data_IF_779427728466
#
_entry.id   IF_779427728466
#
_cell.length_a   1.000
_cell.length_b   1.000
_cell.length_c   1.000
_cell.angle_alpha   90.00
_cell.angle_beta   90.00
_cell.angle_gamma   90.00
#
_symmetry.space_group_name_H-M   'P 1'
#
loop_
_entity.id
_entity.type
_entity.pdbx_description
1 polymer ?
#
# COMPACT_ATOMS: atom_id res chain seq x y z
N UNK A 1 -23.31 -6.14 1.71
CA UNK A 1 -22.13 -6.37 1.80
C UNK A 1 -21.09 -5.73 1.08
N UNK A 2 -20.26 -4.72 1.49
CA UNK A 2 -19.10 -4.09 1.24
C UNK A 2 -17.98 -4.46 0.16
N UNK A 3 -18.07 -4.36 -1.14
CA UNK A 3 -16.83 -4.73 -1.80
C UNK A 3 -15.92 -3.56 -2.15
N UNK A 4 -14.91 -4.30 -1.83
CA UNK A 4 -13.26 -3.14 -1.73
C UNK A 4 -12.46 -3.87 -3.20
N UNK A 5 -12.24 -2.90 -3.84
CA UNK A 5 -11.34 -2.74 -5.31
C UNK A 5 -9.79 -2.67 -4.46
N UNK A 6 -9.61 -3.77 -4.78
CA UNK A 6 -7.35 -3.79 -4.56
C UNK A 6 -7.04 -3.36 -5.97
N UNK A 7 -6.07 -2.04 -5.96
CA UNK A 7 -5.62 -2.11 -6.95
C UNK A 7 -4.21 -2.79 -6.99
N UNK A 8 -3.87 -3.33 -8.36
CA UNK A 8 -2.90 -4.50 -8.38
C UNK A 8 -1.80 -3.30 -9.05
N UNK A 9 -0.45 -3.81 -8.61
CA UNK A 9 0.58 -3.04 -9.89
C UNK A 9 0.57 -4.20 -10.72
N UNK A 10 0.40 -3.69 -12.32
CA UNK A 10 0.11 -4.29 -13.54
C UNK A 10 1.86 -4.65 -13.95
N UNK A 11 2.83 -4.01 -13.37
CA UNK A 11 4.19 -4.87 -13.63
C UNK A 11 4.33 -5.88 -12.85
N UNK A 12 3.67 -6.01 -11.90
CA UNK A 12 4.38 -6.96 -11.27
C UNK A 12 3.34 -8.19 -10.27
N UNK A 13 2.31 -8.47 -10.33
CA UNK A 13 0.90 -8.98 -9.58
C UNK A 13 1.12 -9.84 -9.02
N UNK A 14 2.67 -10.78 -9.25
CA UNK A 14 2.61 -12.05 -8.37
C UNK A 14 2.49 -11.66 -7.20
N UNK A 15 3.09 -11.27 -6.09
CA UNK A 15 3.07 -10.47 -5.00
C UNK A 15 1.61 -10.65 -4.70
N UNK A 16 1.06 -10.12 -5.02
CA UNK A 16 -0.38 -9.43 -4.29
C UNK A 16 -1.56 -10.89 -4.99
N UNK A 17 -1.50 -11.61 -5.90
CA UNK A 17 -2.13 -12.81 -6.10
C UNK A 17 -1.85 -13.99 -5.23
N UNK A 18 -0.01 -14.30 -4.76
CA UNK A 18 0.40 -14.94 -4.20
C UNK A 18 -0.34 -14.57 -2.87
N UNK A 19 -0.42 -13.26 -2.55
CA UNK A 19 -1.11 -13.20 -0.90
C UNK A 19 -2.60 -13.45 -1.05
N UNK A 20 -3.00 -13.34 -1.72
CA UNK A 20 -4.63 -13.47 -2.08
C UNK A 20 -5.07 -15.22 -1.55
N UNK A 21 -3.82 -15.93 -2.51
CA UNK A 21 -4.10 -17.83 -2.87
C UNK A 21 -2.90 -17.93 -0.92
N UNK A 22 -2.83 -17.28 -0.51
CA UNK A 22 -2.02 -17.87 0.47
C UNK A 22 -2.91 -17.79 1.87
N UNK A 23 -3.96 -16.49 1.91
CA UNK A 23 -4.67 -15.82 3.01
C UNK A 23 -5.81 -16.87 2.78
N UNK A 24 -6.43 -16.64 1.64
CA UNK A 24 -8.19 -17.08 1.43
C UNK A 24 -8.15 -18.13 0.43
N UNK A 25 -7.09 -19.50 0.41
CA UNK A 25 -7.14 -20.64 -0.18
C UNK A 25 -7.59 -20.53 -2.09
N UNK A 26 -7.88 -19.54 -2.73
CA UNK A 26 -8.30 -19.23 -3.96
C UNK A 26 -7.19 -19.07 -5.29
N UNK A 27 -6.96 -20.19 -5.84
CA UNK A 27 -6.23 -20.91 -6.69
C UNK A 27 -6.71 -19.83 -7.85
N UNK A 28 -7.67 -19.32 -8.54
CA UNK A 28 -8.17 -18.61 -9.49
C UNK A 28 -7.77 -17.28 -9.87
N UNK A 29 -6.72 -17.64 -10.94
CA UNK A 29 -6.44 -15.64 -11.60
C UNK A 29 -7.57 -16.16 -12.74
N UNK A 30 -8.51 -15.59 -12.96
CA UNK A 30 -9.57 -15.55 -13.88
C UNK A 30 -8.71 -15.27 -15.23
N UNK A 31 -9.28 -16.50 -16.38
CA UNK A 31 -8.28 -16.43 -17.62
C UNK A 31 -8.61 -14.52 -17.85
N UNK A 32 -7.38 -14.32 -18.68
CA UNK A 32 -7.50 -12.80 -18.94
C UNK A 32 -8.71 -12.85 -20.28
N UNK A 33 -9.49 -12.53 -20.40
CA UNK A 33 -10.52 -12.48 -21.44
C UNK A 33 -9.63 -11.92 -22.89
N UNK A 34 -9.44 -12.07 -24.01
CA UNK A 34 -8.97 -11.63 -24.98
C UNK A 34 -10.12 -10.08 -25.06
N UNK A 35 -9.50 -9.20 -25.33
CA UNK A 35 -10.46 -8.09 -26.09
C UNK A 35 -11.69 -8.35 -27.07
N UNK A 36 -12.68 -9.26 -26.23
CA UNK A 36 -13.95 -9.35 -26.35
C UNK A 36 -15.02 -8.41 -26.73
N UNK A 37 -15.98 -8.33 -26.86
CA UNK A 37 -16.42 -7.26 -26.93
C UNK A 37 -17.76 -6.44 -25.35
N UNK A 38 -17.37 -7.71 -24.51
CA UNK A 38 -17.85 -7.05 -23.24
C UNK A 38 -16.30 -5.69 -22.39
N UNK A 39 -15.24 -6.12 -22.36
CA UNK A 39 -14.09 -5.10 -22.37
C UNK A 39 -14.30 -3.90 -22.95
N UNK A 40 -14.59 -4.03 -24.33
CA UNK A 40 -14.71 -3.05 -25.39
C UNK A 40 -16.07 -1.98 -24.76
N UNK A 41 -17.26 -2.83 -24.43
CA UNK A 41 -18.56 -2.15 -24.30
C UNK A 41 -18.93 -1.55 -23.04
N UNK A 42 -17.91 -1.41 -22.16
CA UNK A 42 -17.46 -0.62 -20.96
C UNK A 42 -16.77 -0.05 -20.57
N UNK A 43 -16.48 0.78 -21.23
CA UNK A 43 -14.81 1.56 -21.59
C UNK A 43 -15.60 2.55 -20.96
N UNK A 44 -15.29 2.86 -19.80
CA UNK A 44 -15.37 4.58 -19.62
C UNK A 44 -14.09 5.25 -18.55
N UNK A 45 -13.87 5.93 -19.14
CA UNK A 45 -12.92 7.14 -18.29
C UNK A 45 -13.36 7.27 -17.21
N UNK A 46 -12.27 6.89 -15.79
CA UNK A 46 -12.57 6.70 -14.48
C UNK A 46 -11.45 7.56 -13.96
N UNK A 47 -11.38 9.08 -13.80
CA UNK A 47 -10.64 9.80 -12.60
C UNK A 47 -11.00 9.02 -11.50
N UNK A 48 -9.74 7.98 -11.13
CA UNK A 48 -9.82 7.97 -9.16
C UNK A 48 -8.98 8.94 -8.76
N UNK A 49 -8.99 9.49 -7.55
CA UNK A 49 -8.10 10.01 -6.70
C UNK A 49 -8.43 9.25 -5.05
N UNK A 50 -6.98 9.02 -5.00
CA UNK A 50 -6.55 8.64 -3.92
C UNK A 50 -5.94 9.50 -3.03
N UNK A 51 -6.37 10.02 -2.21
CA UNK A 51 -4.96 10.92 -0.99
C UNK A 51 -4.73 10.21 0.15
N UNK A 52 -3.51 9.82 0.67
CA UNK A 52 -2.56 9.17 1.78
C UNK A 52 -1.94 10.30 1.99
N UNK A 53 -2.81 10.98 3.04
CA UNK A 53 -1.93 11.83 4.12
C UNK A 53 -0.82 11.48 4.91
N UNK A 54 0.57 10.97 5.26
CA UNK A 54 0.96 10.53 6.30
C UNK A 54 1.43 11.85 6.63
N UNK A 55 1.56 12.00 8.14
CA UNK A 55 2.24 12.95 8.81
C UNK A 55 3.54 11.91 9.26
N UNK A 56 4.69 12.33 8.85
CA UNK A 56 5.91 11.33 9.24
C UNK A 56 6.37 12.13 10.86
N UNK A 57 5.59 12.14 11.68
CA UNK A 57 6.41 12.16 12.95
C UNK A 57 7.52 11.51 13.47
N UNK A 58 8.41 10.91 12.38
CA UNK A 58 9.59 10.23 12.71
C UNK A 58 10.59 10.55 13.11
N UNK A 59 11.10 11.38 14.47
CA UNK A 59 11.84 11.04 14.59
C UNK A 59 12.84 9.97 14.75
N UNK A 60 14.08 9.92 14.03
CA UNK A 60 15.10 9.03 14.54
C UNK A 60 15.65 9.75 15.24
N UNK A 61 16.16 8.68 16.69
CA UNK A 61 16.99 9.33 17.79
C UNK A 61 18.02 10.58 17.97
N UNK A 62 18.11 10.83 18.99
CA UNK A 62 18.80 12.61 18.87
C UNK A 62 20.36 12.41 18.37
N UNK A 63 20.19 13.88 17.83
CA UNK A 63 21.63 14.33 17.84
C UNK A 63 20.91 16.03 16.29
N UNK A 64 19.62 15.26 15.34
CA UNK A 64 19.11 16.60 14.90
C UNK A 64 17.91 16.55 14.81
N UNK A 65 17.27 17.85 16.06
CA UNK A 65 16.19 18.42 15.75
C UNK A 65 15.31 18.54 14.16
N UNK A 66 15.09 18.02 13.68
CA UNK A 66 14.01 17.95 12.23
C UNK A 66 12.84 17.74 12.97
N UNK A 67 12.17 18.38 12.89
CA UNK A 67 10.97 18.88 13.00
C UNK A 67 10.71 19.36 11.41
N UNK A 68 10.70 18.38 10.68
CA UNK A 68 10.33 18.14 9.42
C UNK A 68 8.29 17.86 9.46
N UNK A 69 7.68 18.78 9.76
CA UNK A 69 5.84 18.76 9.54
C UNK A 69 5.91 17.95 7.79
N UNK A 70 6.72 17.34 7.28
CA UNK A 70 6.56 16.43 6.28
C UNK A 70 4.86 15.52 6.17
N UNK A 71 4.09 16.69 5.74
CA UNK A 71 2.80 15.15 5.49
C UNK A 71 3.23 14.62 3.74
N UNK A 72 3.68 13.39 3.33
CA UNK A 72 3.59 13.01 2.41
C UNK A 72 1.96 12.97 1.88
N UNK A 73 1.52 13.24 0.41
CA UNK A 73 0.16 13.02 -0.05
C UNK A 73 0.40 12.21 -1.28
N UNK A 74 -0.19 10.95 -1.39
CA UNK A 74 0.40 10.61 -2.64
C UNK A 74 -1.04 10.78 -3.82
N UNK A 75 -1.57 11.00 -4.81
CA UNK A 75 -2.03 11.56 -5.93
C UNK A 75 -2.01 9.76 -6.77
N UNK A 76 -2.99 9.52 -6.87
CA UNK A 76 -2.88 8.57 -8.30
C UNK A 76 -4.36 8.86 -9.27
N UNK A 77 -3.85 9.13 -10.56
CA UNK A 77 -4.63 8.84 -11.58
C UNK A 77 -4.57 8.39 -12.35
N UNK A 78 -5.73 7.64 -12.95
CA UNK A 78 -5.63 6.80 -13.74
C UNK A 78 -6.81 7.25 -15.34
N UNK A 79 -6.38 6.82 -16.16
CA UNK A 79 -6.60 6.92 -17.70
C UNK A 79 -6.66 5.87 -18.16
N UNK A 80 -7.68 5.45 -18.16
CA UNK A 80 -7.89 3.24 -18.63
C UNK A 80 -9.58 3.14 -19.12
N UNK A 81 -9.15 2.31 -19.77
CA UNK A 81 -10.45 1.83 -20.62
C UNK A 81 -10.26 0.44 -19.54
N UNK A 82 -11.57 0.01 -19.42
CA UNK A 82 -11.65 -1.18 -17.87
C UNK A 82 -12.75 -2.24 -18.07
N UNK A 83 -12.38 -3.40 -17.93
CA UNK A 83 -13.31 -4.35 -18.20
C UNK A 83 -13.56 -4.69 -16.66
N UNK A 84 -14.47 -5.68 -16.26
CA UNK A 84 -14.38 -6.35 -14.92
C UNK A 84 -15.18 -7.89 -15.35
N UNK A 85 -14.35 -8.80 -14.94
CA UNK A 85 -14.71 -9.84 -15.48
C UNK A 85 -14.78 -10.72 -13.81
N UNK A 86 -15.73 -11.57 -14.03
CA UNK A 86 -16.41 -12.50 -12.51
C UNK A 86 -15.50 -13.78 -12.38
N UNK A 87 -15.26 -13.61 -11.36
CA UNK A 87 -14.01 -14.43 -11.41
C UNK A 87 -14.55 -16.04 -10.32
N UNK A 88 -16.12 -15.80 -10.14
CA UNK A 88 -17.07 -17.08 -9.59
C UNK A 88 -18.36 -16.30 -9.68
N UNK A 89 -19.20 -17.20 -9.65
CA UNK A 89 -20.41 -17.30 -9.46
C UNK A 89 -21.10 -17.81 -8.39
N UNK A 90 -20.16 -18.46 -7.58
CA UNK A 90 -20.04 -18.47 -5.94
C UNK A 90 -19.95 -17.23 -5.16
N UNK A 91 -21.06 -16.85 -4.54
CA UNK A 91 -21.04 -16.17 -3.34
C UNK A 91 -20.30 -16.69 -1.93
N UNK A 92 -19.66 -17.98 -2.06
CA UNK A 92 -18.49 -18.10 -0.87
C UNK A 92 -17.67 -17.58 -1.02
N UNK A 93 -17.01 -17.38 -2.55
CA UNK A 93 -15.90 -17.24 -2.90
C UNK A 93 -15.60 -15.70 -2.06
N UNK A 94 -13.91 -15.41 -1.82
CA UNK A 94 -13.57 -14.16 -1.44
C UNK A 94 -13.06 -13.56 -2.87
N UNK A 95 -12.96 -14.07 -3.93
CA UNK A 95 -12.80 -13.23 -5.30
C UNK A 95 -13.72 -12.92 -6.14
N UNK A 96 -14.46 -11.86 -6.15
CA UNK A 96 -15.61 -11.90 -6.94
C UNK A 96 -15.01 -11.37 -8.23
N UNK A 97 -14.85 -10.52 -8.52
CA UNK A 97 -14.48 -10.35 -10.03
C UNK A 97 -12.45 -9.57 -10.13
N UNK A 98 -12.06 -9.93 -11.10
CA UNK A 98 -10.73 -8.87 -11.83
C UNK A 98 -11.31 -7.85 -12.62
N UNK A 99 -10.36 -6.88 -12.45
CA UNK A 99 -10.14 -5.90 -13.49
C UNK A 99 -9.58 -6.05 -14.02
N UNK A 100 -9.18 -6.14 -15.62
CA UNK A 100 -8.43 -5.46 -16.35
C UNK A 100 -9.01 -3.94 -16.85
N UNK A 101 -7.98 -3.69 -17.43
CA UNK A 101 -7.85 -2.39 -18.50
C UNK A 101 -6.56 -2.38 -19.71
N UNK A 102 -6.52 -1.14 -20.04
CA UNK A 102 -5.55 -0.57 -21.07
C UNK A 102 -5.43 0.93 -21.14
N UNK A 103 -4.30 1.60 -20.87
CA UNK A 103 -4.49 3.06 -20.61
C UNK A 103 -2.96 3.48 -20.04
N UNK A 104 -2.89 4.37 -19.34
CA UNK A 104 -1.89 4.87 -17.65
C UNK A 104 -2.53 5.24 -17.02
N UNK A 105 -1.40 5.15 -15.85
CA UNK A 105 -1.42 5.51 -14.59
C UNK A 105 -0.81 6.79 -14.30
N UNK A 106 -0.88 7.77 -13.48
CA UNK A 106 0.10 8.78 -13.10
C UNK A 106 -0.20 8.63 -11.46
N UNK A 107 1.44 8.35 -10.86
CA UNK A 107 1.40 8.73 -9.05
C UNK A 107 1.96 9.88 -9.35
N UNK A 108 1.40 10.62 -8.55
CA UNK A 108 2.52 11.77 -8.13
C UNK A 108 2.75 11.97 -6.47
N UNK A 109 3.76 11.74 -6.51
CA UNK A 109 4.00 12.05 -5.05
C UNK A 109 4.39 12.90 -4.17
N UNK A 110 3.66 13.53 -3.61
CA UNK A 110 4.16 15.11 -3.24
C UNK A 110 4.57 15.52 -2.01
N UNK A 111 5.75 15.55 -1.47
CA UNK A 111 5.97 16.02 -0.11
C UNK A 111 5.83 17.60 0.25
N UNK A 112 5.04 17.92 1.28
CA UNK A 112 5.02 19.61 1.12
C UNK A 112 6.09 19.76 2.21
N UNK A 113 6.74 20.91 1.99
CA UNK A 113 7.79 21.78 2.46
C UNK A 113 6.72 22.89 3.48
N UNK A 114 5.92 23.86 2.94
CA UNK A 114 4.97 24.68 3.58
C UNK A 114 4.32 25.08 2.46
N UNK A 115 2.78 25.20 3.27
CA UNK A 115 1.31 25.32 2.72
C UNK A 115 0.21 24.36 2.05
N UNK A 116 -1.05 24.61 2.34
CA UNK A 116 -2.20 23.57 1.75
C UNK A 116 -1.63 23.25 0.29
N UNK A 117 -2.13 22.10 -0.16
CA UNK A 117 -1.91 21.19 -1.16
C UNK A 117 -2.53 21.61 -1.79
N UNK A 118 -2.93 22.13 -3.37
CA UNK A 118 -4.01 22.23 -4.42
C UNK A 118 -3.95 21.21 -4.69
N UNK A 119 -5.37 20.18 -4.31
CA UNK A 119 -5.87 18.74 -4.72
C UNK A 119 -5.77 18.29 -6.62
N UNK A 120 -5.54 19.07 -7.22
CA UNK A 120 -5.35 19.37 -8.64
C UNK A 120 -4.12 19.05 -9.26
N UNK A 121 -4.23 18.57 -10.56
CA UNK A 121 -2.80 17.83 -10.71
C UNK A 121 -2.38 19.18 -11.35
N UNK A 122 -2.82 20.15 -11.76
CA UNK A 122 -2.23 22.03 -12.32
C UNK A 122 -1.56 22.44 -11.19
N UNK A 123 -2.57 22.35 -9.99
CA UNK A 123 -2.50 22.63 -8.76
C UNK A 123 -0.79 22.24 -8.44
N UNK A 124 -0.76 21.00 -8.17
CA UNK A 124 0.43 20.27 -7.64
C UNK A 124 1.88 20.96 -8.39
N UNK A 125 1.46 20.77 -9.91
CA UNK A 125 2.14 21.20 -10.83
C UNK A 125 3.05 22.63 -10.71
N UNK A 126 2.22 23.40 -10.33
CA UNK A 126 2.07 24.99 -9.88
C UNK A 126 3.36 25.04 -8.75
N UNK A 127 2.33 24.49 -7.61
CA UNK A 127 3.16 24.55 -6.54
C UNK A 127 4.79 23.58 -6.28
N UNK A 128 5.36 22.50 -7.10
CA UNK A 128 6.09 22.52 -7.49
C UNK A 128 7.35 23.13 -8.04
N UNK A 129 6.61 23.85 -9.44
CA UNK A 129 7.51 24.79 -9.84
C UNK A 129 8.29 26.21 -8.95
N UNK A 130 6.52 26.34 -8.08
CA UNK A 130 7.23 27.34 -7.43
C UNK A 130 8.51 27.27 -6.27
N UNK A 131 8.96 25.76 -6.18
CA UNK A 131 9.36 25.04 -4.82
C UNK A 131 8.71 25.26 -3.53
N UNK A 132 7.39 25.43 -3.18
CA UNK A 132 6.85 25.24 -2.67
C UNK A 132 6.58 23.46 -1.74
N UNK A 133 6.83 22.55 -2.68
CA UNK A 133 6.75 21.59 -2.71
C UNK A 133 7.36 20.39 -3.67
N UNK A 134 7.79 19.30 -3.30
CA UNK A 134 8.41 18.33 -3.80
C UNK A 134 7.99 17.16 -4.12
N UNK A 135 7.64 17.79 -5.77
CA UNK A 135 6.42 16.80 -6.39
C UNK A 135 7.79 15.53 -7.09
N UNK A 136 7.03 14.43 -7.29
CA UNK A 136 7.80 13.16 -7.80
C UNK A 136 6.71 12.41 -8.40
N UNK A 137 7.09 12.30 -9.46
CA UNK A 137 5.77 11.49 -10.83
C UNK A 137 6.52 10.29 -11.15
N UNK A 138 5.41 9.08 -11.37
CA UNK A 138 5.93 7.83 -11.87
C UNK A 138 4.56 8.23 -13.16
N UNK A 139 4.63 7.92 -14.51
CA UNK A 139 3.42 7.15 -15.18
C UNK A 139 3.81 5.92 -15.77
N UNK A 140 2.44 5.02 -15.43
CA UNK A 140 2.93 2.99 -15.83
C UNK A 140 1.79 3.22 -16.99
N UNK A 141 2.28 2.96 -17.96
CA UNK A 141 2.15 2.37 -19.27
C UNK A 141 1.22 0.68 -19.28
N UNK A 142 -0.16 0.78 -19.51
CA UNK A 142 -0.67 -0.49 -19.48
C UNK A 142 -1.46 -0.97 -20.68
N UNK A 143 -1.01 -2.23 -20.86
CA UNK A 143 -1.82 -2.78 -21.83
C UNK A 143 -1.48 -2.12 -23.26
N UNK A 144 -0.24 -1.12 -23.40
CA UNK A 144 -0.30 -0.87 -24.74
C UNK A 144 1.02 -1.24 -25.25
N UNK A 145 1.24 -2.63 -25.52
CA UNK A 145 2.69 -3.11 -26.17
C UNK A 145 3.35 -2.35 -26.85
N UNK A 146 2.33 -1.66 -28.00
CA UNK A 146 2.84 -1.49 -29.29
C UNK A 146 2.88 0.20 -29.60
N UNK A 147 2.59 0.88 -28.55
CA UNK A 147 3.01 2.47 -28.43
C UNK A 147 4.19 2.50 -28.66
N UNK A 148 3.86 3.63 -29.80
CA UNK A 148 5.67 3.98 -30.08
C UNK A 148 6.52 4.63 -29.40
N UNK A 149 7.63 4.10 -29.04
CA UNK A 149 8.65 4.14 -27.73
C UNK A 149 8.75 5.97 -27.74
N UNK A 150 8.90 6.52 -28.74
CA UNK A 150 9.20 8.11 -28.38
C UNK A 150 7.52 8.56 -27.73
N UNK A 151 6.63 8.24 -28.07
CA UNK A 151 5.67 8.60 -27.26
C UNK A 151 5.62 8.59 -25.68
N UNK A 152 6.25 8.13 -25.08
CA UNK A 152 6.58 7.92 -23.64
C UNK A 152 8.11 8.52 -23.07
N UNK A 153 7.90 9.73 -22.66
CA UNK A 153 9.34 10.46 -22.47
C UNK A 153 9.76 9.23 -21.61
N UNK A 154 11.24 8.68 -21.23
CA UNK A 154 11.89 7.87 -20.89
C UNK A 154 12.02 8.69 -18.91
N UNK A 155 11.91 9.72 -19.08
CA UNK A 155 12.09 10.54 -18.03
C UNK A 155 10.87 10.87 -17.16
N UNK A 156 9.47 10.16 -17.59
CA UNK A 156 8.36 10.20 -16.90
C UNK A 156 8.21 8.58 -16.33
N UNK A 157 9.14 7.23 -16.93
CA UNK A 157 9.17 6.20 -16.22
C UNK A 157 9.79 6.10 -15.13
N UNK A 158 9.24 5.72 -13.76
CA UNK A 158 9.85 5.70 -12.33
C UNK A 158 9.80 6.69 -11.98
N UNK A 159 9.72 7.02 -10.40
CA UNK A 159 9.35 7.99 -9.97
C UNK A 159 10.66 9.20 -10.05
N UNK A 160 10.09 10.37 -10.80
CA UNK A 160 10.82 11.29 -10.91
C UNK A 160 10.89 12.99 -10.82
N UNK A 161 11.44 14.14 -10.12
CA UNK A 161 11.09 15.01 -9.73
C UNK A 161 10.55 15.74 -11.36
N UNK A 162 9.24 16.22 -10.84
CA UNK A 162 7.86 16.80 -11.52
C UNK A 162 8.54 18.25 -11.66
N UNK A 163 8.94 19.08 -12.63
CA UNK A 163 9.08 20.31 -13.10
C UNK A 163 8.63 20.74 -14.48
N UNK A 164 8.34 21.87 -15.04
CA UNK A 164 7.59 22.51 -15.95
C UNK A 164 7.91 21.52 -17.30
N UNK A 165 8.75 20.86 -17.89
CA UNK A 165 9.37 20.10 -18.85
C UNK A 165 8.83 18.71 -19.18
N UNK A 166 8.55 17.74 -17.42
CA UNK A 166 7.62 17.03 -17.16
C UNK A 166 6.90 17.32 -17.61
N UNK A 167 5.84 18.11 -17.00
CA UNK A 167 4.58 18.42 -17.32
C UNK A 167 4.10 18.70 -18.59
N UNK A 168 4.98 18.97 -19.79
CA UNK A 168 5.09 19.47 -21.30
C UNK A 168 4.96 17.75 -21.55
N UNK A 169 5.79 17.11 -21.44
CA UNK A 169 6.30 15.84 -21.10
C UNK A 169 4.82 15.12 -20.62
N UNK A 170 4.11 14.89 -20.30
CA UNK A 170 3.02 14.49 -19.26
C UNK A 170 1.73 14.75 -20.46
N UNK A 171 1.38 15.97 -20.63
CA UNK A 171 0.23 16.27 -21.15
C UNK A 171 0.69 15.41 -22.93
N UNK A 172 2.06 15.34 -23.89
CA UNK A 172 2.36 14.66 -24.82
C UNK A 172 1.78 13.32 -24.77
N UNK A 173 2.13 12.44 -23.78
CA UNK A 173 2.17 10.93 -23.25
C UNK A 173 0.69 10.91 -23.12
N UNK A 174 0.05 11.55 -22.52
CA UNK A 174 -1.56 11.67 -22.40
C UNK A 174 -2.24 11.73 -23.45
N UNK A 175 -1.92 12.47 -24.42
CA UNK A 175 -3.03 12.74 -25.68
C UNK A 175 -1.80 11.86 -26.61
N UNK A 176 -0.90 10.76 -26.38
CA UNK A 176 -0.33 10.08 -27.71
C UNK A 176 -1.03 8.87 -26.96
N UNK A 177 -0.97 8.43 -26.11
CA UNK A 177 -1.90 7.04 -25.33
C UNK A 177 -3.31 7.18 -25.34
N UNK A 178 -4.21 8.50 -24.96
CA UNK A 178 -5.64 8.85 -25.67
C UNK A 178 -5.77 8.11 -27.35
N UNK A 179 -5.27 8.88 -28.02
CA UNK A 179 -5.28 8.30 -29.75
C UNK A 179 -5.00 7.04 -29.93
N UNK A 180 -3.61 6.66 -29.44
CA UNK A 180 -3.33 5.44 -29.65
C UNK A 180 -4.88 4.18 -28.76
N UNK A 181 -5.36 4.20 -28.24
CA UNK A 181 -6.36 3.72 -27.31
C UNK A 181 -7.61 3.74 -27.84
N UNK A 182 -7.74 5.00 -28.65
CA UNK A 182 -9.36 5.29 -29.17
C UNK A 182 -9.10 4.93 -30.65
N UNK A 183 -8.17 4.72 -31.31
CA UNK A 183 -8.24 4.34 -32.85
C UNK A 183 -8.71 3.03 -33.04
N UNK A 184 -9.86 3.10 -33.56
CA UNK A 184 -10.01 1.69 -34.28
C UNK A 184 -9.19 0.39 -34.51
N UNK A 185 -8.16 0.72 -35.32
CA UNK A 185 -6.65 0.33 -35.81
C UNK A 185 -5.49 -0.44 -35.43
N UNK A 186 -6.26 0.32 -33.81
CA UNK A 186 -5.15 -0.58 -32.89
C UNK A 186 -5.60 -1.32 -31.91
N UNK A 187 -6.78 -1.51 -31.99
CA UNK A 187 -7.88 -2.27 -30.78
C UNK A 187 -7.54 -4.07 -30.96
N UNK A 188 -7.09 -4.51 -32.05
CA UNK A 188 -6.25 -5.66 -31.76
C UNK A 188 -4.84 -6.11 -31.88
N UNK A 189 -4.07 -4.63 -30.65
CA UNK A 189 -3.19 -4.75 -30.42
C UNK A 189 -2.81 -4.20 -29.14
N UNK A 190 -4.04 -4.11 -28.54
CA UNK A 190 -4.29 -4.02 -27.11
C UNK A 190 -4.32 -4.80 -26.37
N UNK A 191 -3.36 -4.87 -25.25
CA UNK A 191 -3.05 -6.16 -24.58
C UNK A 191 -3.54 -5.97 -22.51
N UNK A 192 -4.58 -6.26 -22.57
CA UNK A 192 -5.44 -5.74 -21.10
C UNK A 192 -4.35 -6.30 -20.36
N UNK A 193 -4.24 -5.86 -19.01
CA UNK A 193 -3.81 -6.65 -17.51
C UNK A 193 -4.76 -5.81 -17.02
N UNK A 194 -4.12 -7.06 -15.70
CA UNK A 194 -4.65 -6.92 -14.43
C UNK A 194 -4.48 -5.39 -13.99
N UNK A 195 -4.90 -5.06 -13.28
CA UNK A 195 -5.11 -3.74 -12.79
C UNK A 195 -5.74 -3.50 -11.42
N UNK A 196 -6.57 -4.49 -11.46
CA UNK A 196 -7.44 -4.35 -9.50
C UNK A 196 -8.12 -6.11 -9.65
N UNK A 197 -8.05 -5.87 -8.57
CA UNK A 197 -9.80 -6.62 -8.04
C UNK A 197 -10.73 -6.80 -7.31
N UNK A 198 -11.83 -7.08 -7.08
CA UNK A 198 -12.94 -7.20 -6.62
C UNK A 198 -12.85 -8.13 -5.82
N UNK A 199 -12.24 -8.15 -4.80
CA UNK A 199 -12.90 -9.04 -3.17
C UNK A 199 -13.87 -9.13 -2.72
N UNK A 200 -14.38 -9.93 -2.21
CA UNK A 200 -15.42 -9.92 -1.27
C UNK A 200 -14.56 -9.27 0.00
N UNK A 201 -15.48 -8.72 0.71
CA UNK A 201 -14.26 -7.41 2.04
C UNK A 201 -14.34 -9.33 2.53
N UNK A 202 -13.82 -9.89 2.96
CA UNK A 202 -13.17 -10.56 4.23
C UNK A 202 -12.13 -9.97 4.90
N UNK A 203 -12.59 -8.74 5.31
CA UNK A 203 -11.52 -8.38 6.60
C UNK A 203 -11.89 -9.49 7.31
N UNK A 204 -11.24 -10.31 7.42
CA UNK A 204 -11.10 -11.20 8.76
C UNK A 204 -11.17 -10.34 9.90
N UNK A 205 -12.45 -10.27 10.70
CA UNK A 205 -12.91 -9.29 11.92
C UNK A 205 -11.42 -9.21 12.65
N UNK A 206 -10.51 -10.44 12.82
CA UNK A 206 -9.61 -10.20 13.70
C UNK A 206 -8.54 -10.14 12.51
N UNK A 207 -8.11 -9.10 11.43
CA UNK A 207 -7.11 -8.46 11.00
C UNK A 207 -7.29 -7.49 11.15
N UNK A 208 -8.83 -6.68 11.26
CA UNK A 208 -8.86 -5.33 11.59
C UNK A 208 -8.87 -4.91 13.06
N UNK A 209 -9.30 -6.15 13.80
CA UNK A 209 -8.77 -6.01 15.87
C UNK A 209 -7.89 -5.97 15.63
N UNK A 210 -6.64 -6.24 15.12
CA UNK A 210 -5.13 -6.86 15.39
C UNK A 210 -4.64 -5.66 14.40
N UNK A 211 -4.95 -4.76 13.62
CA UNK A 211 -5.05 -3.76 12.93
C UNK A 211 -4.73 -2.54 13.82
N UNK A 212 -6.17 -2.18 14.96
CA UNK A 212 -5.91 -1.22 16.20
C UNK A 212 -4.55 -1.64 16.52
N UNK A 213 -4.40 -2.72 17.29
CA UNK A 213 -3.27 -2.84 18.19
C UNK A 213 -2.09 -2.54 18.08
N UNK A 214 -1.70 -2.92 16.76
CA UNK A 214 -0.46 -2.16 16.13
C UNK A 214 -0.57 -0.92 15.50
N UNK A 215 -1.45 -0.15 14.70
CA UNK A 215 -1.70 1.06 14.61
C UNK A 215 -1.94 2.29 16.48
N UNK A 216 -2.47 1.51 17.46
CA UNK A 216 -2.35 2.02 18.94
C UNK A 216 -0.75 1.91 19.07
N UNK A 217 0.11 0.64 19.02
CA UNK A 217 1.39 0.96 19.42
C UNK A 217 2.60 1.64 18.81
N UNK A 218 2.16 2.27 17.60
CA UNK A 218 2.89 2.44 16.61
C UNK A 218 2.57 4.05 16.57
N UNK A 219 1.61 4.73 17.39
CA UNK A 219 1.28 6.08 17.35
C UNK A 219 1.70 6.16 18.86
N UNK A 220 1.78 4.94 20.14
CA UNK A 220 2.14 5.34 21.40
C UNK A 220 4.21 5.44 21.19
N UNK A 221 4.48 5.06 20.30
CA UNK A 221 5.79 4.98 20.03
C UNK A 221 6.43 6.05 19.79
N UNK A 222 5.42 7.28 18.86
CA UNK A 222 5.57 8.24 17.80
C UNK A 222 5.68 9.29 18.66
N UNK A 223 4.89 9.38 20.23
CA UNK A 223 4.58 9.81 21.35
C UNK A 223 5.99 9.41 22.19
N UNK A 224 6.79 8.70 22.13
CA UNK A 224 7.68 8.91 23.37
C UNK A 224 7.32 7.82 24.35
N UNK A 225 6.03 6.75 24.31
CA UNK A 225 5.52 6.38 25.78
C UNK A 225 5.93 5.11 25.50
N UNK A 226 6.74 4.68 27.16
CA UNK A 226 7.45 3.27 27.34
C UNK A 226 6.22 1.98 26.69
N UNK A 227 6.39 1.14 26.64
CA UNK A 227 5.79 -0.31 26.45
C UNK A 227 4.85 -0.02 27.70
N UNK A 228 5.80 -0.61 29.21
CA UNK A 228 4.50 -0.65 30.18
C UNK A 228 3.30 0.40 30.04
N UNK A 229 4.03 1.79 30.04
CA UNK A 229 2.40 2.94 29.86
C UNK A 229 1.96 2.39 28.46
N UNK A 230 2.08 2.15 27.36
CA UNK A 230 1.18 1.55 26.34
C UNK A 230 0.51 0.58 26.73
N UNK A 231 0.75 -0.11 27.66
CA UNK A 231 0.04 -1.76 27.65
C UNK A 231 -0.76 -1.38 28.54
N UNK A 232 -0.83 -0.44 29.84
CA UNK A 232 -1.71 0.01 31.19
C UNK A 232 -2.76 0.85 30.36
N UNK A 233 -2.35 1.99 29.54
CA UNK A 233 -3.51 2.49 28.98
C UNK A 233 -4.68 2.38 28.29
N UNK A 234 -5.08 1.24 27.77
CA UNK A 234 -5.88 0.59 27.01
C UNK A 234 -7.05 0.05 27.90
N UNK A 235 -6.60 -0.26 29.18
CA UNK A 235 -7.71 -0.46 30.23
C UNK A 235 -8.34 0.90 31.08
N UNK A 236 -7.24 1.62 31.05
CA UNK A 236 -7.49 3.08 31.86
C UNK A 236 -8.60 3.64 30.65
N UNK A 237 -8.71 3.87 29.52
CA UNK A 237 -9.37 5.32 28.64
C UNK A 237 -10.58 3.95 28.18
N UNK A 238 -10.64 2.91 28.14
CA UNK A 238 -11.90 2.00 27.89
C UNK A 238 -11.58 1.64 25.86
N UNK A 239 -10.30 1.21 25.67
CA UNK A 239 -10.12 1.39 24.71
C UNK A 239 -10.33 -0.50 23.91
N UNK A 240 -11.49 -1.09 24.07
CA UNK A 240 -11.72 -1.98 23.11
C UNK A 240 -10.68 -2.71 22.22
N UNK A 241 -10.69 -3.58 22.10
CA UNK A 241 -9.73 -4.40 20.88
C UNK A 241 -8.36 -4.35 20.82
N UNK A 242 -7.67 -3.79 21.96
CA UNK A 242 -6.30 -3.38 21.70
C UNK A 242 -5.39 -4.55 22.46
N UNK A 243 -5.04 -5.64 21.61
CA UNK A 243 -4.16 -7.29 21.47
C UNK A 243 -2.72 -6.46 22.69
N UNK A 244 -2.90 -6.52 23.65
CA UNK A 244 -1.41 -6.58 24.70
C UNK A 244 0.16 -7.37 23.43
N UNK A 245 -0.44 -8.54 22.69
CA UNK A 245 0.69 -9.19 22.34
C UNK A 245 1.33 -8.89 21.40
N UNK A 246 -0.07 -7.82 20.14
CA UNK A 246 0.84 -7.57 19.32
C UNK A 246 1.43 -5.73 19.50
N UNK A 247 0.94 -5.29 20.74
CA UNK A 247 1.52 -4.31 21.04
C UNK A 247 3.13 -4.63 21.28
N UNK A 248 2.83 -5.33 22.08
CA UNK A 248 4.48 -5.87 22.07
C UNK A 248 5.21 -6.44 20.95
N UNK A 249 5.09 -6.77 20.00
CA UNK A 249 5.70 -7.59 18.55
C UNK A 249 5.91 -6.40 17.72
N UNK A 250 5.23 -4.96 18.20
CA UNK A 250 5.44 -4.04 16.96
C UNK A 250 6.18 -3.25 18.23
N UNK A 251 6.41 -2.78 19.56
CA UNK A 251 7.59 -2.06 20.17
C UNK A 251 8.92 -3.17 20.05
N UNK A 252 8.98 -4.44 19.81
CA UNK A 252 10.03 -5.38 19.69
C UNK A 252 10.63 -4.96 18.56
N UNK A 253 9.99 -4.97 17.22
CA UNK A 253 10.27 -4.58 16.05
C UNK A 253 10.65 -3.15 15.75
N UNK A 254 9.98 -2.29 16.02
CA UNK A 254 10.92 -1.01 15.81
C UNK A 254 11.50 -0.71 16.88
N UNK A 255 11.84 -0.67 17.74
CA UNK A 255 13.06 -0.66 18.86
C UNK A 255 13.97 -1.80 18.58
N UNK A 256 14.28 -2.76 17.71
CA UNK A 256 15.07 -3.76 17.63
C UNK A 256 14.89 -4.59 18.68
N UNK A 257 14.21 -5.37 19.44
CA UNK A 257 14.67 -5.25 20.79
C UNK A 257 13.83 -6.09 21.34
N UNK A 258 14.04 -7.76 20.51
CA UNK A 258 12.99 -8.90 20.68
C UNK A 258 13.12 -9.17 22.14
N UNK A 259 13.65 -8.87 23.84
CA UNK A 259 13.47 -8.89 24.60
C UNK A 259 12.25 -8.14 25.22
N UNK A 260 11.67 -7.64 24.79
CA UNK A 260 10.43 -6.73 24.41
C UNK A 260 9.06 -7.55 24.23
N UNK A 261 8.85 -9.10 23.38
CA UNK A 261 8.04 -10.06 23.28
C UNK A 261 7.50 -11.01 24.49
N UNK A 262 8.67 -10.93 25.48
CA UNK A 262 8.17 -11.15 26.99
C UNK A 262 7.32 -10.85 27.71
N UNK A 263 6.21 -11.37 28.34
CA UNK A 263 5.35 -10.95 28.81
C UNK A 263 5.85 -10.28 30.42
N UNK A 264 5.70 -9.29 30.71
CA UNK A 264 6.05 -8.81 31.86
C UNK A 264 5.61 -9.60 32.80
N UNK A 265 5.05 -10.06 33.15
CA UNK A 265 4.10 -11.11 34.16
C UNK A 265 5.48 -12.25 34.39
N UNK A 266 6.45 -12.42 33.82
CA UNK A 266 8.28 -12.77 33.85
C UNK A 266 9.02 -12.08 35.21
N UNK A 267 8.73 -10.92 35.25
CA UNK A 267 9.57 -10.33 36.70
C UNK A 267 8.70 -9.90 37.95
N UNK A 268 7.61 -10.68 37.83
CA UNK A 268 7.08 -10.92 39.20
C UNK A 268 7.03 -11.73 40.04
N UNK A 269 7.53 -13.60 39.61
CA UNK A 269 7.65 -14.55 40.15
C UNK A 269 9.13 -14.79 40.70
N UNK A 270 10.33 -14.57 40.63
CA UNK A 270 11.09 -15.01 41.21
C UNK A 270 10.86 -16.48 41.08
N UNK A 271 12.01 -17.40 40.11
CA UNK A 271 11.96 -18.68 39.42
C UNK A 271 12.00 -19.61 40.59
N UNK A 272 11.33 -20.72 40.75
CA UNK A 272 10.96 -21.46 41.83
C UNK A 272 12.02 -21.77 42.06
N UNK A 273 12.59 -22.21 43.40
CA UNK A 273 13.86 -23.22 43.51
C UNK A 273 13.71 -24.18 42.50
N UNK A 274 13.18 -24.84 42.15
CA UNK A 274 12.63 -25.90 41.57
C UNK A 274 13.17 -25.68 39.61
N UNK A 275 12.80 -24.54 39.27
CA UNK A 275 12.85 -23.99 38.07
C UNK A 275 14.28 -23.83 37.85
N UNK A 276 14.62 -23.11 38.65
CA UNK A 276 15.76 -22.61 38.86
C UNK A 276 17.19 -24.35 38.62
N UNK A 277 16.45 -25.01 39.19
CA UNK A 277 17.25 -26.54 39.04
C UNK A 277 17.31 -27.05 38.06
N UNK A 278 15.81 -27.67 37.47
CA UNK A 278 15.68 -27.26 36.20
C UNK A 278 16.38 -26.87 35.25
N UNK A 279 16.75 -25.90 35.08
CA UNK A 279 17.03 -25.19 33.84
C UNK A 279 19.24 -25.47 34.73
N UNK A 280 19.33 -25.70 35.48
CA UNK A 280 20.86 -26.00 36.33
C UNK A 280 20.80 -27.30 35.38
N UNK A 281 20.26 -28.21 35.36
CA UNK A 281 20.45 -29.75 35.33
C UNK A 281 20.46 -29.73 33.56
N UNK A 282 19.60 -28.85 32.81
CA UNK A 282 19.75 -28.88 31.55
C UNK A 282 20.88 -28.13 30.72
N UNK A 283 21.31 -27.07 31.59
CA UNK A 283 22.64 -26.12 31.31
C UNK A 283 23.60 -27.34 31.34
N UNK A 284 23.83 -28.36 32.77
CA UNK A 284 24.86 -28.93 32.66
C UNK A 284 25.01 -30.57 31.82
N UNK A 285 23.84 -30.82 31.43
CA UNK A 285 23.50 -32.08 29.82
C UNK A 285 23.79 -31.14 28.73
N UNK A 286 23.64 -29.97 28.18
CA UNK A 286 24.48 -29.37 27.50
C UNK A 286 26.29 -29.13 27.18
N UNK A 287 26.34 -29.01 28.67
CA UNK A 287 28.14 -28.59 28.78
C UNK A 287 29.01 -30.22 28.56
N UNK A 288 28.21 -31.18 27.99
CA UNK A 288 28.63 -32.53 28.22
C UNK A 288 28.64 -33.12 26.69
N UNK A 289 28.42 -32.44 26.30
CA UNK A 289 27.93 -32.73 24.67
C UNK A 289 28.93 -31.69 23.95
#
# INVERSE_FOLDING_TARGET
>A
MSQSEFLIDPGDPGPTLSYLQKVHGTSIVPVVPGFTGEIASNIKLKRDQLSVEAAANIGYGGIFEVSSKGSSTLFVLDYMMRGSVSATSDPAKVLVSAVYGVGFRIALAATKIEGELQASVAGVAAQAQLGMASVRINIDIIGLPKLPPDSVQSSLLGFSEFNAEQLGALNKTIEAVKRYAEDPANRDQLDPQLIGINAKRVVDDVVLEQSKSIIYALWRIANGSSLSAALAAPDKHNLPGIQPALVRSTYADVIRNTALLLPSTLDKEKPSYDDRNRARRRLNQYKTL
#
